data_IF_806881031820
#
_entry.id   IF_806881031820
#
_cell.length_a   1.000
_cell.length_b   1.000
_cell.length_c   1.000
_cell.angle_alpha   90.00
_cell.angle_beta   90.00
_cell.angle_gamma   90.00
#
_symmetry.space_group_name_H-M   'P 1'
#
loop_
_entity.id
_entity.type
_entity.pdbx_description
1 polymer ?
#
# COMPACT_ATOMS: atom_id res chain seq x y z
N UNK A 1 7.29 37.82 30.97
CA UNK A 1 7.67 36.75 29.92
C UNK A 1 8.91 35.97 30.70
N UNK A 2 9.21 34.85 30.56
CA UNK A 2 10.29 34.08 31.02
C UNK A 2 10.55 33.34 29.62
N UNK A 3 11.49 33.68 28.61
CA UNK A 3 12.04 32.73 28.13
C UNK A 3 12.34 31.60 28.77
N UNK A 4 11.53 30.63 29.48
CA UNK A 4 12.70 29.47 29.59
C UNK A 4 13.49 28.80 28.42
N UNK A 5 14.68 28.98 27.95
CA UNK A 5 15.72 28.30 27.49
C UNK A 5 15.22 26.69 27.59
N UNK A 6 14.50 26.09 26.14
CA UNK A 6 14.83 24.58 25.88
C UNK A 6 15.83 24.43 25.87
N UNK A 7 16.16 23.06 26.74
CA UNK A 7 17.55 22.56 26.81
C UNK A 7 18.18 21.92 25.55
N UNK A 8 19.41 22.29 24.83
CA UNK A 8 19.78 22.25 23.39
C UNK A 8 19.24 20.81 23.46
N UNK A 9 19.53 20.22 24.76
CA UNK A 9 19.55 18.36 24.14
C UNK A 9 17.75 17.91 23.98
N UNK A 10 16.72 18.49 24.05
CA UNK A 10 15.44 18.50 24.06
C UNK A 10 15.24 18.82 22.27
N UNK A 11 15.83 19.67 21.68
CA UNK A 11 16.08 20.09 20.41
C UNK A 11 16.74 19.00 19.61
N UNK A 12 17.77 18.58 20.08
CA UNK A 12 18.55 17.71 19.01
C UNK A 12 17.32 16.29 19.11
N UNK A 13 17.14 15.59 20.54
CA UNK A 13 16.30 14.89 20.51
C UNK A 13 14.80 14.50 19.64
N UNK A 14 14.36 15.58 19.78
CA UNK A 14 12.72 16.06 18.94
C UNK A 14 13.27 16.30 17.68
N UNK A 15 14.88 16.70 16.80
CA UNK A 15 14.95 16.76 15.38
C UNK A 15 15.18 15.21 15.17
N UNK A 16 16.01 14.26 15.76
CA UNK A 16 16.27 13.18 15.37
C UNK A 16 14.76 12.10 15.66
N UNK A 17 13.83 12.27 16.01
CA UNK A 17 12.53 11.75 16.07
C UNK A 17 12.14 12.44 15.26
N UNK A 18 12.49 13.40 14.29
CA UNK A 18 11.63 13.92 13.25
C UNK A 18 11.89 13.43 12.21
N UNK A 19 12.98 13.16 12.32
CA UNK A 19 14.06 12.74 10.75
C UNK A 19 13.85 11.07 10.61
N UNK A 20 13.82 10.28 12.13
CA UNK A 20 13.49 9.11 11.87
C UNK A 20 11.93 8.71 11.46
N UNK A 21 10.92 9.76 11.65
CA UNK A 21 9.48 9.57 10.86
C UNK A 21 9.32 9.89 9.96
N UNK A 22 10.28 10.80 9.39
CA UNK A 22 9.99 11.72 8.02
C UNK A 22 10.72 10.51 7.28
N UNK A 23 11.92 9.43 7.40
CA UNK A 23 12.71 8.34 6.70
C UNK A 23 11.52 7.19 6.93
N UNK A 24 10.67 6.68 7.74
CA UNK A 24 9.46 5.93 8.23
C UNK A 24 8.84 5.81 7.16
N UNK A 25 8.32 7.36 6.75
CA UNK A 25 7.11 7.90 6.04
C UNK A 25 7.37 7.64 4.50
N UNK A 26 8.92 8.33 3.84
CA UNK A 26 9.19 8.03 3.20
C UNK A 26 9.73 6.69 2.48
N UNK A 27 10.53 5.72 3.59
CA UNK A 27 10.44 4.01 3.04
C UNK A 27 8.77 3.24 2.94
N UNK A 28 7.82 3.89 3.84
CA UNK A 28 6.82 3.53 3.36
C UNK A 28 6.22 4.10 1.90
N UNK A 29 6.12 5.18 1.51
CA UNK A 29 5.85 5.34 0.41
C UNK A 29 6.61 4.80 -0.72
N UNK A 30 8.10 4.81 -0.76
CA UNK A 30 8.74 3.75 -1.48
C UNK A 30 7.97 2.33 -1.97
N UNK A 31 7.89 2.03 -0.74
CA UNK A 31 7.39 0.13 -0.52
C UNK A 31 6.08 0.17 -1.19
N UNK A 32 4.99 1.22 -1.03
CA UNK A 32 3.32 1.03 -1.57
C UNK A 32 4.36 1.15 -3.08
N UNK A 33 4.89 2.23 -3.48
CA UNK A 33 5.32 2.39 -4.96
C UNK A 33 5.73 0.91 -5.55
N UNK A 34 6.85 0.56 -4.75
CA UNK A 34 7.02 -1.33 -5.32
C UNK A 34 6.08 -2.03 -5.72
N UNK A 35 5.18 -2.46 -4.31
CA UNK A 35 3.95 -2.80 -4.26
C UNK A 35 2.80 -2.93 -5.73
N UNK A 36 2.74 -1.40 -5.81
CA UNK A 36 2.14 -0.93 -6.95
C UNK A 36 2.17 -1.43 -8.56
N UNK A 37 3.79 -1.09 -8.41
CA UNK A 37 4.35 -1.50 -10.16
C UNK A 37 4.65 -3.17 -10.34
N UNK A 38 4.90 -3.62 -9.02
CA UNK A 38 5.29 -5.38 -8.57
C UNK A 38 3.28 -6.14 -9.03
N UNK A 39 2.20 -5.21 -8.36
CA UNK A 39 1.09 -5.52 -8.83
C UNK A 39 0.66 -5.32 -9.76
N UNK A 40 0.57 -4.42 -10.80
CA UNK A 40 0.56 -4.19 -11.97
C UNK A 40 0.77 -5.20 -12.75
N UNK A 41 2.66 -5.11 -12.93
CA UNK A 41 3.38 -6.07 -13.39
C UNK A 41 2.34 -7.77 -13.55
N UNK A 42 2.02 -8.20 -12.47
CA UNK A 42 1.89 -9.53 -11.96
C UNK A 42 0.19 -9.43 -12.80
N UNK A 43 -0.38 -8.62 -12.59
CA UNK A 43 -1.98 -8.51 -13.35
C UNK A 43 -1.68 -8.32 -14.88
N UNK A 44 -0.59 -7.84 -15.31
CA UNK A 44 -0.11 -7.71 -16.60
C UNK A 44 0.00 -9.21 -17.08
N UNK A 45 0.55 -9.60 -16.52
CA UNK A 45 1.53 -11.08 -16.82
C UNK A 45 0.20 -12.39 -16.57
N UNK A 46 -0.35 -12.02 -15.83
CA UNK A 46 -1.70 -13.12 -15.68
C UNK A 46 -3.06 -12.66 -16.61
N UNK A 47 -3.43 -11.87 -17.44
CA UNK A 47 -3.92 -11.41 -18.10
C UNK A 47 -3.27 -11.54 -19.56
N UNK A 48 -1.63 -11.94 -19.86
CA UNK A 48 -1.29 -12.12 -20.90
C UNK A 48 -1.15 -13.85 -20.69
N UNK A 49 -0.96 -14.17 -20.23
CA UNK A 49 -0.85 -15.69 -19.84
C UNK A 49 -1.85 -16.37 -19.78
N UNK A 50 -3.86 -15.92 -19.23
CA UNK A 50 -4.88 -15.60 -19.83
C UNK A 50 -5.48 -15.45 -21.30
N UNK A 51 -4.67 -14.94 -21.75
CA UNK A 51 -4.59 -15.09 -23.50
C UNK A 51 -4.10 -15.95 -24.58
N UNK A 52 -2.82 -16.08 -23.68
CA UNK A 52 -2.05 -17.50 -24.31
C UNK A 52 -2.57 -18.76 -23.49
N UNK A 53 -3.78 -18.91 -23.42
CA UNK A 53 -4.00 -19.70 -22.49
C UNK A 53 -3.70 -21.23 -23.64
N UNK A 54 -2.89 -22.63 -22.62
CA UNK A 54 -2.88 -23.58 -23.42
C UNK A 54 -4.42 -24.54 -24.37
N UNK A 55 -4.01 -24.96 -25.23
CA UNK A 55 -5.27 -25.48 -26.22
C UNK A 55 -5.96 -26.83 -25.29
N UNK A 56 -5.94 -27.03 -24.07
CA UNK A 56 -6.69 -27.85 -23.14
C UNK A 56 -7.87 -26.40 -22.13
N UNK A 57 -7.04 -25.49 -22.17
CA UNK A 57 -7.53 -24.32 -21.30
C UNK A 57 -7.15 -24.76 -20.04
N UNK A 58 -7.39 -23.72 -19.33
CA UNK A 58 -7.21 -23.50 -18.03
C UNK A 58 -8.59 -24.87 -17.04
N UNK A 59 -7.87 -25.74 -15.70
CA UNK A 59 -8.94 -26.20 -14.91
C UNK A 59 -9.63 -25.32 -14.08
N UNK A 60 -10.92 -25.89 -13.84
CA UNK A 60 -12.02 -24.84 -12.78
C UNK A 60 -10.79 -24.19 -11.37
N UNK A 61 -10.19 -24.81 -11.38
CA UNK A 61 -9.66 -24.26 -9.91
C UNK A 61 -8.49 -24.18 -10.40
N UNK A 62 -8.06 -23.72 -11.50
CA UNK A 62 -6.62 -22.60 -11.93
C UNK A 62 -7.37 -21.53 -12.14
N UNK A 63 -8.51 -21.48 -12.83
CA UNK A 63 -9.72 -20.57 -12.74
C UNK A 63 -10.08 -19.31 -11.80
N UNK A 64 -10.83 -19.99 -10.38
CA UNK A 64 -10.81 -19.71 -9.24
C UNK A 64 -9.57 -18.81 -8.66
N UNK A 65 -8.61 -19.88 -8.67
CA UNK A 65 -7.03 -18.73 -8.30
C UNK A 65 -6.59 -17.77 -9.68
N UNK A 66 -7.21 -17.84 -10.65
CA UNK A 66 -6.52 -16.24 -11.58
C UNK A 66 -7.77 -15.31 -11.04
N UNK A 67 -8.72 -16.24 -10.61
CA UNK A 67 -9.97 -14.85 -10.28
C UNK A 67 -9.24 -13.99 -8.94
N UNK A 68 -9.33 -14.81 -8.15
CA UNK A 68 -8.94 -14.59 -6.50
C UNK A 68 -7.29 -13.74 -6.74
N UNK A 69 -6.59 -14.37 -7.17
CA UNK A 69 -5.36 -13.25 -7.56
C UNK A 69 -5.59 -11.82 -8.00
N UNK A 70 -6.44 -11.77 -9.16
CA UNK A 70 -6.93 -10.62 -9.69
C UNK A 70 -7.62 -9.87 -8.75
N UNK A 71 -8.17 -10.44 -8.54
CA UNK A 71 -9.22 -9.27 -7.34
C UNK A 71 -8.33 -9.00 -6.28
N UNK A 72 -7.51 -10.07 -5.48
CA UNK A 72 -7.19 -9.19 -4.71
C UNK A 72 -5.58 -8.02 -5.01
N UNK A 73 -5.25 -8.77 -6.35
CA UNK A 73 -4.18 -7.33 -6.66
C UNK A 73 -4.90 -5.87 -6.91
N UNK A 74 -5.74 -5.98 -7.77
CA UNK A 74 -7.25 -4.63 -7.70
C UNK A 74 -7.25 -4.51 -6.50
N UNK A 75 -7.63 -4.74 -5.35
CA UNK A 75 -7.71 -4.48 -4.52
C UNK A 75 -6.67 -3.64 -3.67
N UNK A 76 -6.09 -4.36 -3.72
CA UNK A 76 -4.27 -3.74 -3.61
C UNK A 76 -4.13 -2.61 -3.92
N UNK A 77 -3.96 -2.54 -5.44
CA UNK A 77 -3.88 -1.26 -6.40
C UNK A 77 -4.66 0.11 -5.76
N UNK A 78 -6.26 -0.07 -5.81
CA UNK A 78 -6.81 0.52 -4.94
C UNK A 78 -7.03 1.11 -4.15
N UNK A 79 -6.81 0.18 -2.88
CA UNK A 79 -6.21 0.53 -1.41
C UNK A 79 -5.11 1.42 -1.25
N UNK A 80 -3.94 1.19 -2.19
CA UNK A 80 -2.73 1.68 -2.15
C UNK A 80 -2.59 3.46 -2.99
N UNK A 81 -3.36 3.55 -3.86
CA UNK A 81 -3.97 4.59 -4.56
C UNK A 81 -4.71 5.49 -3.11
N UNK A 82 -5.66 4.69 -2.68
CA UNK A 82 -6.40 5.61 -2.10
C UNK A 82 -5.89 5.87 -0.69
N UNK A 83 -4.86 5.31 -0.63
CA UNK A 83 -3.80 5.64 0.87
C UNK A 83 -2.58 6.74 0.11
N UNK A 84 -2.41 6.76 -1.01
CA UNK A 84 -1.79 8.02 -1.66
C UNK A 84 -2.74 9.21 -1.59
N UNK A 85 -3.90 9.22 -1.40
CA UNK A 85 -4.95 9.97 -1.87
C UNK A 85 -4.96 10.67 -0.33
N UNK A 86 -5.31 9.98 0.92
CA UNK A 86 -5.28 10.22 2.14
C UNK A 86 -4.07 10.88 2.44
N UNK A 87 -3.01 10.45 2.11
CA UNK A 87 -1.64 11.17 2.64
C UNK A 87 -1.64 12.60 1.84
N UNK A 88 -2.03 13.37 0.72
CA UNK A 88 -2.31 14.38 -0.07
C UNK A 88 -3.59 14.75 1.17
N UNK A 89 -4.64 14.36 1.22
CA UNK A 89 -5.59 15.00 1.97
C UNK A 89 -5.02 15.18 3.52
N UNK A 90 -4.45 14.60 4.46
CA UNK A 90 -3.66 15.06 5.24
C UNK A 90 -2.63 16.21 5.63
N UNK A 91 -1.88 16.30 4.25
CA UNK A 91 -0.84 17.30 4.52
C UNK A 91 -1.59 18.61 3.72
N UNK A 92 -2.68 18.80 2.88
CA UNK A 92 -3.26 19.74 2.76
C UNK A 92 -4.20 20.28 3.93
N UNK A 93 -4.54 19.38 4.72
CA UNK A 93 -5.60 19.83 5.94
C UNK A 93 -4.40 20.24 7.02
N UNK A 94 -3.20 20.16 6.79
CA UNK A 94 -2.19 20.25 7.91
C UNK A 94 -1.46 21.77 7.02
N UNK A 95 -1.45 22.41 5.90
CA UNK A 95 -1.12 23.34 5.25
C UNK A 95 -2.31 24.49 5.14
N UNK A 96 -3.73 23.85 5.23
CA UNK A 96 -4.98 24.99 5.70
C UNK A 96 -4.74 25.24 7.18
N UNK A 97 -3.90 24.61 8.05
CA UNK A 97 -4.30 24.69 9.50
C UNK A 97 -3.50 25.94 9.73
N UNK A 98 -2.57 25.88 8.58
CA UNK A 98 -0.83 26.92 9.15
C UNK A 98 -1.14 28.19 8.19
N UNK A 99 -1.92 28.29 7.44
CA UNK A 99 -2.85 29.54 6.66
C UNK A 99 -3.74 30.03 7.93
N UNK A 100 -4.70 29.43 8.31
CA UNK A 100 -5.32 30.05 8.91
C UNK A 100 -5.78 30.14 10.11
N UNK A 101 -4.08 30.11 10.66
CA UNK A 101 -3.62 30.04 11.80
C UNK A 101 -3.71 31.57 13.25
N UNK A 102 -5.21 32.29 12.79
CA UNK A 102 -5.60 33.27 13.40
C UNK A 102 -6.76 32.88 14.47
N UNK A 103 -7.40 32.17 14.71
CA UNK A 103 -8.54 31.37 15.62
C UNK A 103 -8.08 29.70 16.02
N UNK A 104 -8.62 29.66 17.39
CA UNK A 104 -8.41 28.92 18.73
C UNK A 104 -9.07 27.47 18.00
N UNK A 105 -8.93 27.11 17.04
CA UNK A 105 -9.17 25.68 16.28
C UNK A 105 -8.46 24.14 16.10
N UNK A 106 -6.75 24.55 16.34
CA UNK A 106 -6.08 23.49 16.78
C UNK A 106 -6.48 22.78 16.93
N UNK A 107 -7.01 22.24 17.85
CA UNK A 107 -7.70 21.42 18.10
C UNK A 107 -7.99 20.65 17.54
N UNK A 108 -9.41 21.10 16.48
CA UNK A 108 -9.83 20.28 15.15
C UNK A 108 -9.03 19.47 14.48
N UNK A 109 -7.92 20.41 14.15
CA UNK A 109 -7.23 20.23 12.91
C UNK A 109 -6.30 18.92 13.17
N UNK A 110 -5.48 18.67 14.38
CA UNK A 110 -5.03 17.49 14.96
C UNK A 110 -5.90 16.83 15.25
N UNK A 111 -7.06 16.62 15.55
CA UNK A 111 -7.87 15.45 15.11
C UNK A 111 -8.18 14.82 13.88
N UNK A 112 -8.41 16.31 12.84
CA UNK A 112 -8.75 15.60 11.42
C UNK A 112 -7.09 14.59 10.73
N UNK A 113 -6.45 15.46 11.48
CA UNK A 113 -5.22 15.11 11.23
C UNK A 113 -4.21 13.59 11.47
N UNK A 114 -5.01 12.96 12.71
CA UNK A 114 -5.06 11.97 13.26
C UNK A 114 -5.55 10.89 12.72
N UNK A 115 -6.69 11.18 12.42
CA UNK A 115 -7.88 10.44 11.40
C UNK A 115 -7.31 9.88 10.04
N UNK A 116 -6.42 10.88 9.54
CA UNK A 116 -6.44 10.89 8.05
C UNK A 116 -5.40 9.49 8.99
N UNK A 117 -4.39 10.04 9.32
CA UNK A 117 -3.20 9.42 9.64
C UNK A 117 -3.55 7.62 9.93
N UNK A 118 -4.87 7.53 10.95
CA UNK A 118 -5.28 6.23 11.15
C UNK A 118 -5.93 5.25 10.02
N UNK A 119 -6.42 6.10 9.26
CA UNK A 119 -6.91 5.57 7.61
C UNK A 119 -5.57 5.04 6.77
N UNK A 120 -4.71 6.02 6.83
CA UNK A 120 -3.62 5.18 5.75
C UNK A 120 -3.15 4.28 6.48
N UNK A 121 -2.79 4.06 8.13
CA UNK A 121 -2.09 2.98 8.48
C UNK A 121 -3.01 1.53 8.43
N UNK A 122 -4.33 1.76 8.05
CA UNK A 122 -5.56 0.78 7.73
C UNK A 122 -4.67 0.53 6.36
N UNK A 123 -5.25 1.18 5.71
CA UNK A 123 -5.33 1.35 4.17
C UNK A 123 -3.79 0.55 3.48
N UNK A 124 -2.91 1.15 4.35
CA UNK A 124 -1.58 0.18 4.50
C UNK A 124 -1.42 -1.51 4.67
N UNK A 125 -1.72 -1.51 5.56
CA UNK A 125 -2.10 -3.17 6.53
C UNK A 125 -2.78 -4.00 5.36
N UNK A 126 -4.14 -3.44 4.86
CA UNK A 126 -5.19 -4.01 3.93
C UNK A 126 -4.11 -4.21 2.29
N UNK A 127 -3.14 -3.41 2.03
CA UNK A 127 -2.56 -3.52 0.87
C UNK A 127 -1.42 -4.56 1.21
N UNK A 128 -0.92 -4.53 2.35
CA UNK A 128 0.40 -5.30 2.24
C UNK A 128 -0.31 -6.67 2.49
N UNK A 129 -1.56 -6.97 3.05
CA UNK A 129 -1.93 -8.17 3.33
C UNK A 129 -2.66 -8.89 2.11
N UNK A 130 -3.02 -7.35 1.28
CA UNK A 130 -3.84 -8.46 -0.37
C UNK A 130 -2.71 -8.73 -1.30
N UNK A 131 -1.64 -7.99 -1.30
CA UNK A 131 -0.36 -8.39 -2.17
C UNK A 131 0.51 -9.32 -1.39
N UNK A 132 0.43 -9.84 -0.13
CA UNK A 132 0.71 -11.12 0.14
C UNK A 132 -0.32 -12.05 -0.39
N UNK A 133 -1.93 -12.35 -0.09
CA UNK A 133 -2.27 -13.26 -0.61
C UNK A 133 -2.16 -13.33 -2.32
N UNK A 134 -2.30 -12.30 -2.59
CA UNK A 134 -2.09 -12.49 -4.65
C UNK A 134 -0.89 -12.96 -4.92
N UNK A 135 0.29 -13.01 -4.52
CA UNK A 135 1.58 -13.88 -4.91
C UNK A 135 1.50 -15.21 -4.22
N UNK A 136 0.42 -15.06 -2.92
CA UNK A 136 0.48 -16.72 -2.54
C UNK A 136 -0.33 -17.38 -3.63
N UNK A 137 -1.55 -16.61 -4.44
CA UNK A 137 -2.38 -17.17 -5.33
C UNK A 137 -1.60 -17.49 -6.72
N UNK A 138 -0.94 -16.60 -6.75
CA UNK A 138 -0.06 -16.35 -8.27
C UNK A 138 1.17 -17.43 -8.35
N UNK A 139 1.61 -17.96 -7.27
CA UNK A 139 2.81 -19.14 -6.26
C UNK A 139 2.02 -20.40 -6.70
N UNK A 140 0.91 -20.24 -6.27
CA UNK A 140 0.18 -21.71 -5.94
C UNK A 140 -0.45 -21.79 -7.50
N UNK A 141 -0.79 -21.14 -8.31
CA UNK A 141 -0.89 -21.74 -9.56
C UNK A 141 0.67 -21.75 -10.39
N UNK A 142 1.24 -21.33 -10.47
CA UNK A 142 2.60 -21.47 -11.07
C UNK A 142 3.10 -23.30 -10.48
N UNK A 143 3.27 -23.27 -8.79
CA UNK A 143 3.46 -24.73 -8.79
C UNK A 143 2.40 -25.65 -9.40
N UNK A 144 0.91 -25.54 -9.50
CA UNK A 144 -0.09 -26.57 -10.14
C UNK A 144 0.18 -26.95 -11.64
N UNK A 145 0.72 -25.71 -12.41
CA UNK A 145 1.22 -25.36 -14.17
C UNK A 145 2.59 -26.34 -14.17
N UNK A 146 3.38 -26.15 -13.09
CA UNK A 146 4.55 -27.09 -12.99
C UNK A 146 4.51 -28.39 -12.66
N UNK A 147 3.35 -28.68 -11.49
CA UNK A 147 3.55 -30.05 -11.32
C UNK A 147 2.19 -30.82 -11.55
N UNK A 148 1.54 -30.41 -13.24
CA UNK A 148 0.84 -30.78 -14.01
C UNK A 148 1.66 -31.94 -14.29
N UNK A 149 1.61 -32.97 -14.48
CA UNK A 149 2.20 -33.59 -15.46
C UNK A 149 1.99 -33.54 -17.04
N UNK A 150 3.02 -33.26 -17.79
CA UNK A 150 2.57 -33.34 -19.59
C UNK A 150 2.27 -34.90 -19.52
N UNK A 151 0.66 -34.73 -19.78
CA UNK A 151 0.37 -35.31 -20.56
C UNK A 151 0.60 -35.81 -21.52
N UNK A 152 1.48 -36.39 -21.84
CA UNK A 152 2.12 -36.33 -23.30
C UNK A 152 0.73 -37.42 -24.39
N UNK A 153 -0.24 -37.05 -24.93
CA UNK A 153 -1.08 -37.76 -25.48
C UNK A 153 0.08 -38.85 -26.42
N UNK A 154 -0.23 -40.34 -25.60
CA UNK A 154 0.36 -41.02 -26.79
C UNK A 154 -0.94 -41.47 -27.89
#
# INVERSE_FOLDING_TARGET
MQHSPEKPQQVLETRDKQSLFDRARATAVELARLILTLATGIIGALSLAAMHAPPNGFTSNEKILIRTALICLVLTVACALSGVAADSASDSSWGWALYHNEHNDKGQWHKKRNQWRQVRKILFIIVVLGFIAGITCAGLLILALVAAPIKIAA
#
